data_IF_521290422601
#
_entry.id   IF_521290422601
#
_cell.length_a   1.000
_cell.length_b   1.000
_cell.length_c   1.000
_cell.angle_alpha   90.00
_cell.angle_beta   90.00
_cell.angle_gamma   90.00
#
_symmetry.space_group_name_H-M   'P 1'
#
loop_
_entity.id
_entity.type
_entity.pdbx_description
1 polymer ?
#
# COMPACT_ATOMS: atom_id res chain seq x y z
N UNK A 1 0.66 -15.63 20.61
CA UNK A 1 -0.36 -16.87 21.04
C UNK A 1 -0.04 -17.42 22.00
N UNK A 2 -0.31 -18.92 22.65
CA UNK A 2 -0.29 -19.38 23.50
C UNK A 2 1.36 -19.83 23.69
N UNK A 3 1.66 -20.32 22.51
CA UNK A 3 2.65 -20.50 21.94
C UNK A 3 3.59 -19.48 21.80
N UNK A 4 3.92 -18.43 22.43
CA UNK A 4 4.25 -17.14 22.43
C UNK A 4 4.63 -16.70 20.77
N UNK A 5 4.18 -17.08 19.94
CA UNK A 5 4.11 -16.56 18.49
C UNK A 5 4.00 -15.22 18.21
N UNK A 6 4.15 -14.40 17.97
CA UNK A 6 3.55 -12.70 17.68
C UNK A 6 3.37 -12.73 16.15
N UNK A 7 2.69 -11.92 16.04
CA UNK A 7 2.17 -11.19 14.45
C UNK A 7 2.33 -9.84 14.33
N UNK A 8 2.74 -8.84 13.12
CA UNK A 8 3.06 -8.00 13.81
C UNK A 8 2.01 -7.28 12.03
N UNK A 9 1.46 -5.77 12.42
CA UNK A 9 0.80 -5.19 11.04
C UNK A 9 0.73 -4.20 11.25
N UNK A 10 0.83 -3.17 10.37
CA UNK A 10 0.67 -1.78 10.40
C UNK A 10 -1.13 -1.42 10.27
N UNK A 11 -1.17 -0.28 11.75
CA UNK A 11 -2.54 0.01 11.35
C UNK A 11 -2.87 1.34 11.22
N UNK A 12 -3.77 2.40 9.99
CA UNK A 12 -2.97 3.21 9.94
C UNK A 12 -3.82 4.02 8.58
N UNK A 13 -3.57 5.11 7.90
CA UNK A 13 -3.72 5.30 6.73
C UNK A 13 -2.33 6.64 6.82
N UNK A 14 -2.18 7.33 5.34
CA UNK A 14 -1.79 8.44 5.31
C UNK A 14 -2.15 9.81 5.93
N UNK A 15 -3.57 9.91 6.22
CA UNK A 15 -3.84 10.63 6.86
C UNK A 15 -4.49 10.25 8.27
N UNK A 16 -4.05 9.17 8.73
CA UNK A 16 -4.70 9.36 10.21
C UNK A 16 -4.52 7.86 10.78
N UNK A 17 -3.07 8.38 12.09
CA UNK A 17 -2.81 7.19 12.71
C UNK A 17 -3.56 5.94 13.41
N UNK A 18 -2.19 5.12 14.34
CA UNK A 18 -3.31 3.78 15.06
C UNK A 18 -4.10 4.61 15.77
N UNK A 19 -3.87 4.96 16.52
CA UNK A 19 -4.51 6.08 18.04
C UNK A 19 -5.85 6.33 17.86
N UNK A 20 -6.29 6.69 16.63
CA UNK A 20 -7.94 6.78 15.59
C UNK A 20 -8.35 5.36 15.69
N UNK A 21 -7.83 4.12 15.48
CA UNK A 21 -8.32 3.31 14.70
C UNK A 21 -8.34 1.90 16.37
N UNK A 22 -7.48 2.26 17.31
CA UNK A 22 -7.24 1.54 18.26
C UNK A 22 -8.15 1.29 19.07
N UNK A 23 -9.48 2.00 19.59
CA UNK A 23 -10.54 1.91 20.34
C UNK A 23 -11.36 1.03 19.67
N UNK A 24 -11.78 1.01 18.58
CA UNK A 24 -12.73 0.35 17.76
C UNK A 24 -12.11 -1.08 17.81
N UNK A 25 -10.57 -1.39 17.04
CA UNK A 25 -9.85 -3.03 17.72
C UNK A 25 -9.82 -3.43 18.09
N UNK A 26 -10.08 -2.63 20.07
CA UNK A 26 -10.33 -3.37 21.18
C UNK A 26 -11.72 -3.87 21.33
N UNK A 27 -12.40 -3.04 21.44
CA UNK A 27 -13.79 -2.43 21.45
C UNK A 27 -14.42 -4.23 21.18
N UNK A 28 -14.28 -4.01 19.57
CA UNK A 28 -15.46 -4.49 18.98
C UNK A 28 -14.22 -5.99 18.39
N UNK A 29 -13.31 -5.69 17.81
CA UNK A 29 -13.00 -6.47 17.02
C UNK A 29 -12.00 -8.03 17.85
N UNK A 30 -11.62 -7.54 19.24
CA UNK A 30 -10.77 -7.98 20.02
C UNK A 30 -11.35 -9.23 20.80
N UNK A 31 -13.11 -8.91 20.86
CA UNK A 31 -13.61 -10.48 21.56
C UNK A 31 -13.92 -11.16 20.54
N UNK A 32 -13.89 -10.95 18.94
CA UNK A 32 -14.08 -12.51 17.78
C UNK A 32 -12.37 -12.57 18.10
N UNK A 33 -11.35 -12.33 18.24
CA UNK A 33 -10.01 -12.84 17.62
C UNK A 33 -9.44 -13.94 19.09
N UNK A 34 -9.92 -13.38 20.59
CA UNK A 34 -8.99 -13.81 21.45
C UNK A 34 -9.64 -15.21 21.93
N UNK A 35 -8.57 -16.05 22.01
CA UNK A 35 -8.95 -17.22 22.06
C UNK A 35 -9.04 -18.52 20.95
N UNK A 36 -9.30 -17.62 20.32
CA UNK A 36 -9.57 -18.64 18.96
C UNK A 36 -7.89 -18.94 18.13
N UNK A 37 -7.87 -20.06 17.51
CA UNK A 37 -6.94 -20.42 16.32
C UNK A 37 -6.32 -19.64 15.98
N UNK A 38 -4.91 -19.06 15.74
CA UNK A 38 -4.66 -18.01 14.59
C UNK A 38 -4.81 -19.17 12.90
N UNK A 39 -4.55 -19.84 13.10
CA UNK A 39 -4.39 -21.01 11.51
C UNK A 39 -6.19 -20.44 10.91
N UNK A 40 -7.10 -20.34 11.92
CA UNK A 40 -8.36 -20.14 11.19
C UNK A 40 -8.80 -18.90 10.53
N UNK A 41 -7.83 -18.68 9.48
CA UNK A 41 -7.91 -17.45 9.28
C UNK A 41 -9.50 -16.99 8.68
N UNK A 42 -9.87 -17.69 7.47
CA UNK A 42 -10.84 -17.44 6.64
C UNK A 42 -11.80 -17.44 7.51
N UNK A 43 -12.14 -18.24 8.81
CA UNK A 43 -13.18 -18.56 9.49
C UNK A 43 -13.22 -17.20 10.19
N UNK A 44 -11.91 -16.67 10.75
CA UNK A 44 -11.85 -15.10 11.89
C UNK A 44 -12.49 -14.42 10.67
N UNK A 45 -11.58 -14.49 9.27
CA UNK A 45 -12.21 -12.96 8.74
C UNK A 45 -14.05 -12.78 7.88
N UNK A 46 -14.34 -13.77 8.34
CA UNK A 46 -15.39 -14.00 7.94
C UNK A 46 -16.40 -13.18 8.94
N UNK A 47 -15.92 -13.56 10.53
CA UNK A 47 -16.50 -13.23 11.46
C UNK A 47 -16.48 -11.70 11.63
N UNK A 48 -14.95 -11.18 11.56
CA UNK A 48 -14.62 -9.65 11.61
C UNK A 48 -15.76 -8.71 10.23
N UNK A 49 -16.17 -9.77 8.82
CA UNK A 49 -16.08 -8.62 7.80
C UNK A 49 -18.04 -8.25 8.42
N UNK A 50 -18.33 -9.29 9.30
CA UNK A 50 -19.72 -8.43 9.38
C UNK A 50 -19.81 -7.45 10.24
N UNK A 51 -18.26 -7.24 10.76
CA UNK A 51 -18.62 -6.06 11.72
C UNK A 51 -18.03 -4.50 10.70
N UNK A 52 -18.29 -4.71 9.22
CA UNK A 52 -17.42 -3.75 8.08
C UNK A 52 -18.20 -2.69 8.67
N UNK A 53 -19.24 -2.55 8.90
CA UNK A 53 -20.49 -1.51 8.87
C UNK A 53 -20.31 -0.57 10.42
N UNK A 54 -19.58 -1.35 11.29
CA UNK A 54 -19.27 -0.71 12.14
C UNK A 54 -17.78 -0.53 12.89
N UNK A 55 -16.44 -1.13 11.99
CA UNK A 55 -15.26 -0.85 12.07
C UNK A 55 -14.75 -0.83 10.95
N UNK A 56 -13.51 0.15 10.85
CA UNK A 56 -13.03 0.38 9.36
C UNK A 56 -12.34 -0.89 8.71
N UNK A 57 -12.63 -1.11 7.55
CA UNK A 57 -12.00 -2.15 6.99
C UNK A 57 -10.20 -2.01 6.72
N UNK A 58 -9.51 -0.76 7.19
CA UNK A 58 -8.13 -0.72 8.36
C UNK A 58 -7.76 -1.56 9.20
N UNK A 59 -9.17 -1.83 10.22
CA UNK A 59 -8.81 -2.43 11.12
C UNK A 59 -8.57 -3.93 10.76
N UNK A 60 -9.98 -4.24 9.63
CA UNK A 60 -10.31 -5.92 9.62
C UNK A 60 -8.59 -6.16 9.22
N UNK A 61 -8.35 -5.64 7.78
CA UNK A 61 -7.03 -5.45 7.24
C UNK A 61 -5.56 -5.76 8.05
N UNK A 62 -5.84 -5.03 9.32
CA UNK A 62 -4.41 -5.14 10.57
C UNK A 62 -4.92 -6.27 10.86
N UNK A 63 -5.80 -6.93 11.51
CA UNK A 63 -6.22 -8.07 12.07
C UNK A 63 -5.63 -9.48 10.88
N UNK A 64 -6.13 -9.17 9.67
CA UNK A 64 -5.91 -10.30 8.51
C UNK A 64 -4.21 -10.95 8.02
N UNK A 65 -3.51 -9.20 8.31
CA UNK A 65 -2.21 -9.26 8.29
C UNK A 65 -1.16 -10.31 9.19
N UNK A 66 -1.77 -9.37 10.12
CA UNK A 66 -1.19 -10.13 11.47
C UNK A 66 -1.31 -11.10 11.58
N UNK A 67 -2.78 -12.15 11.13
CA UNK A 67 -2.78 -13.87 11.08
C UNK A 67 -2.11 -14.35 10.45
N UNK A 68 -1.91 -13.40 9.09
CA UNK A 68 -0.54 -13.98 8.10
C UNK A 68 0.68 -14.12 8.50
N UNK A 69 0.98 -13.05 9.36
CA UNK A 69 2.47 -12.98 9.55
C UNK A 69 2.81 -14.29 10.68
N UNK A 70 1.55 -14.31 11.44
CA UNK A 70 2.01 -15.86 12.42
C UNK A 70 1.69 -16.92 11.61
N UNK A 71 1.21 -17.09 10.80
CA UNK A 71 1.11 -18.48 9.82
C UNK A 71 2.43 -18.92 8.94
N UNK A 72 2.72 -17.35 8.68
CA UNK A 72 4.23 -17.90 8.02
C UNK A 72 5.07 -17.94 9.13
N UNK A 73 4.97 -17.63 10.43
CA UNK A 73 6.21 -18.22 11.35
C UNK A 73 5.75 -19.37 11.97
N UNK A 74 4.88 -20.12 12.48
CA UNK A 74 4.59 -21.03 12.91
C UNK A 74 4.90 -22.10 11.67
N UNK A 75 4.62 -21.47 9.98
CA UNK A 75 4.75 -22.68 8.75
C UNK A 75 6.90 -22.49 9.05
N UNK A 76 6.89 -21.48 9.46
CA UNK A 76 8.77 -21.39 9.04
C UNK A 76 8.78 -21.08 7.46
N UNK A 77 7.29 -20.21 6.79
CA UNK A 77 7.50 -20.16 5.89
C UNK A 77 7.48 -18.63 5.15
N UNK A 78 7.93 -17.81 4.24
CA UNK A 78 7.48 -16.57 4.04
C UNK A 78 6.29 -16.57 3.34
N UNK A 79 4.92 -15.64 3.47
CA UNK A 79 4.03 -15.76 3.24
C UNK A 79 3.58 -15.72 1.52
N UNK A 80 4.04 -15.74 0.87
CA UNK A 80 4.09 -15.65 -1.10
C UNK A 80 4.38 -16.90 -0.94
N UNK A 81 5.25 -17.60 -0.18
CA UNK A 81 4.76 -19.16 -0.52
C UNK A 81 3.89 -20.40 0.03
N UNK A 82 3.23 -19.43 1.24
CA UNK A 82 1.38 -19.90 1.74
C UNK A 82 0.58 -19.80 0.43
N UNK A 83 0.67 -18.32 -0.10
CA UNK A 83 -0.26 -18.07 -0.87
C UNK A 83 -0.35 -18.79 -2.54
N UNK A 84 1.01 -19.87 -2.79
CA UNK A 84 1.15 -20.09 -3.54
C UNK A 84 2.28 -19.44 -4.59
N UNK A 85 3.66 -19.20 -4.31
CA UNK A 85 4.36 -18.71 -5.27
C UNK A 85 4.35 -18.23 -7.03
N UNK A 86 4.00 -17.56 -7.30
CA UNK A 86 4.08 -17.58 -8.77
C UNK A 86 5.39 -16.28 -9.37
N UNK A 87 6.15 -15.60 -8.42
CA UNK A 87 7.20 -15.03 -9.02
C UNK A 87 8.02 -15.04 -7.25
N UNK A 88 9.51 -14.94 -7.30
CA UNK A 88 10.27 -14.79 -6.60
C UNK A 88 10.87 -13.15 -6.48
N UNK A 89 11.06 -12.57 -7.78
CA UNK A 89 11.10 -11.70 -8.43
C UNK A 89 10.73 -10.66 -8.71
N UNK A 90 10.29 -9.63 -8.61
CA UNK A 90 9.39 -8.57 -9.62
C UNK A 90 9.86 -7.55 -10.11
N UNK A 91 9.54 -6.73 -10.81
CA UNK A 91 9.76 -5.09 -11.12
C UNK A 91 8.98 -4.06 -10.10
N UNK A 92 9.74 -3.17 -9.73
CA UNK A 92 9.51 -2.03 -8.99
C UNK A 92 9.47 -0.58 -9.57
N UNK A 93 8.41 0.28 -9.36
CA UNK A 93 8.38 1.65 -9.44
C UNK A 93 8.72 2.23 -8.49
N UNK A 94 9.49 3.83 -8.83
CA UNK A 94 9.88 4.74 -7.28
C UNK A 94 7.85 5.65 -7.70
N UNK A 95 7.46 5.74 -6.92
CA UNK A 95 6.43 6.83 -6.47
C UNK A 95 6.74 8.29 -6.25
N UNK A 96 6.62 9.09 -6.82
CA UNK A 96 7.04 10.64 -6.66
C UNK A 96 6.16 11.08 -5.26
N UNK A 97 7.13 11.75 -4.52
CA UNK A 97 6.71 12.66 -4.07
C UNK A 97 6.18 14.35 -3.89
N UNK A 98 4.89 15.16 -3.68
CA UNK A 98 4.73 15.92 -4.45
C UNK A 98 5.89 17.49 -4.31
N UNK A 99 6.31 18.01 -5.18
CA UNK A 99 6.88 19.25 -5.38
C UNK A 99 6.67 20.16 -5.71
N UNK A 100 6.90 20.85 -5.61
CA UNK A 100 6.35 22.87 -6.05
C UNK A 100 6.49 22.78 -7.60
N UNK A 101 7.54 22.26 -8.00
CA UNK A 101 8.25 22.77 -9.59
C UNK A 101 8.05 21.15 -10.34
N UNK A 102 7.91 21.58 -11.66
CA UNK A 102 8.31 20.43 -13.06
C UNK A 102 9.81 20.20 -12.86
N UNK A 103 10.65 21.19 -12.28
CA UNK A 103 11.99 20.69 -12.34
C UNK A 103 12.41 19.69 -11.20
N UNK A 104 11.88 20.21 -10.38
CA UNK A 104 12.30 19.72 -8.72
C UNK A 104 11.51 18.00 -9.79
N UNK A 105 10.16 17.60 -9.65
CA UNK A 105 9.86 16.43 -10.69
C UNK A 105 11.04 15.64 -11.15
N UNK A 106 11.60 16.21 -12.25
CA UNK A 106 12.42 15.81 -13.16
C UNK A 106 13.82 15.69 -12.52
N UNK A 107 14.16 16.29 -11.58
CA UNK A 107 15.41 16.11 -10.65
C UNK A 107 14.85 14.89 -10.05
N UNK A 108 13.55 14.43 -9.48
CA UNK A 108 13.77 13.19 -8.53
C UNK A 108 13.63 12.31 -9.05
N UNK A 109 13.19 12.46 -10.62
CA UNK A 109 13.19 11.13 -11.46
C UNK A 109 14.31 11.12 -11.80
N UNK A 110 15.18 11.83 -12.18
CA UNK A 110 17.05 11.83 -12.65
C UNK A 110 17.41 10.89 -11.09
N UNK A 111 17.63 11.14 -10.22
CA UNK A 111 17.56 10.59 -8.88
C UNK A 111 17.63 8.66 -8.66
N UNK A 112 16.20 8.75 -9.00
CA UNK A 112 16.04 7.40 -9.30
C UNK A 112 16.50 6.68 -10.31
N UNK A 113 16.35 7.55 -11.70
CA UNK A 113 16.97 6.58 -12.83
C UNK A 113 18.83 6.61 -12.47
N UNK A 114 19.39 7.15 -11.84
CA UNK A 114 21.23 7.20 -11.39
C UNK A 114 21.12 6.08 -10.33
N UNK A 115 19.92 6.09 -9.23
CA UNK A 115 19.70 4.56 -8.70
C UNK A 115 19.64 2.98 -9.14
N UNK A 116 19.28 3.36 -10.14
CA UNK A 116 19.22 1.99 -11.42
C UNK A 116 17.61 1.89 -11.46
N UNK A 117 16.70 2.69 -10.93
CA UNK A 117 15.17 2.08 -11.46
C UNK A 117 14.81 2.26 -12.67
N UNK A 118 13.94 1.10 -13.23
CA UNK A 118 13.83 0.99 -14.70
C UNK A 118 12.31 2.19 -14.95
N UNK A 119 11.54 2.09 -13.36
CA UNK A 119 10.16 2.79 -13.61
C UNK A 119 10.19 3.93 -12.74
N UNK A 120 9.01 5.28 -12.80
CA UNK A 120 8.65 5.87 -12.21
C UNK A 120 7.08 6.03 -12.24
N UNK A 121 6.64 6.51 -11.07
CA UNK A 121 5.50 7.19 -11.64
C UNK A 121 4.82 8.10 -10.68
N UNK A 122 4.64 9.06 -11.11
CA UNK A 122 4.87 10.45 -11.12
C UNK A 122 2.89 10.84 -10.59
N UNK A 123 3.31 11.71 -9.14
CA UNK A 123 1.51 12.12 -8.60
C UNK A 123 2.12 13.45 -9.17
N UNK A 124 1.51 14.16 -9.55
CA UNK A 124 1.39 15.81 -10.56
C UNK A 124 0.28 16.44 -9.20
N UNK A 125 0.39 17.84 -9.38
CA UNK A 125 -0.72 18.62 -8.82
C UNK A 125 -2.12 18.48 -9.38
N UNK A 126 -2.34 17.84 -9.86
CA UNK A 126 -3.97 17.77 -10.58
C UNK A 126 -4.49 18.38 -11.06
N UNK A 127 -3.74 19.61 -11.59
CA UNK A 127 -4.39 20.66 -13.09
C UNK A 127 -3.96 19.81 -14.53
N UNK A 128 -4.91 19.42 -15.07
CA UNK A 128 -4.35 19.08 -16.44
C UNK A 128 -3.29 19.93 -17.10
N UNK A 129 -3.14 21.03 -17.43
CA UNK A 129 -2.53 21.40 -18.29
C UNK A 129 -1.18 21.39 -17.44
N UNK A 130 -1.23 22.07 -16.11
CA UNK A 130 0.73 21.67 -15.87
C UNK A 130 0.42 20.42 -15.65
N UNK A 131 0.23 19.49 -14.96
CA UNK A 131 0.60 17.86 -15.20
C UNK A 131 1.05 17.74 -16.48
N UNK A 132 0.83 18.10 -17.37
CA UNK A 132 1.19 17.67 -18.53
C UNK A 132 3.01 18.42 -18.93
N UNK A 133 3.13 19.44 -18.70
CA UNK A 133 4.34 19.90 -18.28
C UNK A 133 5.33 19.41 -17.48
N UNK A 134 4.87 18.42 -16.42
CA UNK A 134 5.34 18.06 -15.29
C UNK A 134 5.94 16.88 -15.94
N UNK A 135 4.90 16.24 -16.68
CA UNK A 135 5.24 14.63 -17.96
C UNK A 135 6.52 14.77 -18.63
N UNK A 136 6.07 15.95 -19.25
CA UNK A 136 7.36 16.52 -20.41
C UNK A 136 8.53 16.68 -20.00
N UNK A 137 8.55 17.63 -18.80
CA UNK A 137 10.00 17.95 -18.11
C UNK A 137 10.53 16.33 -17.82
N UNK A 138 9.59 15.51 -17.03
CA UNK A 138 10.12 14.14 -16.55
C UNK A 138 10.26 13.43 -17.39
N UNK A 139 10.01 13.40 -18.60
CA UNK A 139 10.66 12.57 -20.17
C UNK A 139 10.99 13.02 -20.73
N UNK A 140 11.74 14.43 -20.45
CA UNK A 140 13.15 15.04 -21.22
C UNK A 140 14.08 14.96 -20.12
N UNK A 141 13.92 14.62 -19.14
CA UNK A 141 15.09 14.37 -17.98
C UNK A 141 15.35 12.79 -18.20
N UNK A 142 14.44 12.32 -18.39
CA UNK A 142 14.72 10.74 -17.87
C UNK A 142 15.32 9.93 -18.91
N UNK A 143 15.01 10.18 -20.08
CA UNK A 143 15.14 10.21 -21.62
C UNK A 143 14.36 9.29 -21.94
N UNK A 144 14.13 8.35 -23.20
CA UNK A 144 12.77 7.24 -23.66
C UNK A 144 13.07 5.95 -22.73
N UNK A 145 14.00 5.60 -22.65
CA UNK A 145 13.96 4.06 -21.61
C UNK A 145 13.13 3.49 -20.48
N UNK A 146 12.90 4.85 -19.72
CA UNK A 146 12.43 4.55 -18.43
C UNK A 146 10.95 4.73 -18.87
N UNK A 147 10.09 3.65 -18.10
CA UNK A 147 8.93 3.48 -17.80
C UNK A 147 8.43 4.93 -17.07
N UNK A 148 7.45 5.40 -17.49
CA UNK A 148 6.73 6.20 -17.05
C UNK A 148 5.35 6.43 -16.86
N UNK A 149 4.91 6.17 -15.77
CA UNK A 149 3.08 6.03 -14.86
C UNK A 149 3.21 7.36 -14.58
N UNK A 150 1.62 8.11 -14.76
CA UNK A 150 1.14 8.97 -14.43
C UNK A 150 -0.22 8.62 -13.02
N UNK A 151 -0.43 9.29 -12.19
CA UNK A 151 -1.51 9.25 -11.31
C UNK A 151 -2.00 10.42 -10.53
N UNK A 152 -2.73 11.07 -11.06
CA UNK A 152 -3.71 12.62 -10.62
C UNK A 152 -5.43 12.24 -9.99
N UNK A 153 -4.75 11.49 -8.99
CA UNK A 153 -4.93 11.36 -7.68
C UNK A 153 -6.56 11.74 -7.88
N UNK A 154 -7.35 11.46 -8.46
CA UNK A 154 -9.13 11.41 -9.04
C UNK A 154 -9.27 13.26 -9.33
N UNK A 155 -8.03 13.67 -9.36
CA UNK A 155 -8.44 15.10 -9.71
C UNK A 155 -8.89 15.58 -10.61
N UNK A 156 -8.79 14.45 -11.93
CA UNK A 156 -9.42 15.22 -13.57
C UNK A 156 -10.77 14.70 -13.26
N UNK A 157 -11.11 15.45 -14.55
CA UNK A 157 -12.69 15.57 -14.92
C UNK A 157 -13.02 14.22 -16.18
N UNK A 158 -13.65 13.69 -17.09
CA UNK A 158 -13.87 12.58 -17.15
C UNK A 158 -13.19 13.80 -18.68
N UNK A 159 -13.24 14.61 -19.36
CA UNK A 159 -12.58 15.65 -20.35
C UNK A 159 -11.20 15.34 -20.41
N UNK A 160 -10.96 15.51 -18.89
CA UNK A 160 -9.23 16.08 -19.10
C UNK A 160 -8.77 14.75 -18.81
N UNK A 161 -8.98 13.41 -18.38
CA UNK A 161 -8.39 12.52 -18.56
C UNK A 161 -8.28 11.87 -20.03
N UNK A 162 -9.11 12.26 -21.13
CA UNK A 162 -8.99 11.77 -22.51
C UNK A 162 -8.03 12.47 -23.18
#
# INVERSE_FOLDING_TARGET
TDEGISGNAFLGSSRVGADHFAPALIEFIKPIVMGRNPQDIGAIWWDLWKMNRSVSTYVIGAIDICLWDINGKIADQPIHRLLGTCKEIVPVYSSTAYHETKEEYAEEAIRFKDMGWTAHKIHPHGDPKYDIEISKAVRDAVGADMKLMLDSMWAYQYEDAM
#
